data_IF_106490763173
#
_entry.id   IF_106490763173
#
_cell.length_a   1.000
_cell.length_b   1.000
_cell.length_c   1.000
_cell.angle_alpha   90.00
_cell.angle_beta   90.00
_cell.angle_gamma   90.00
#
_symmetry.space_group_name_H-M   'P 1'
#
loop_
_entity.id
_entity.type
_entity.pdbx_description
1 polymer ?
#
# COMPACT_ATOMS: atom_id res chain seq x y z
N UNK A 1 36.07 15.79 12.07
CA UNK A 1 36.08 15.07 11.03
C UNK A 1 36.16 13.72 11.31
N UNK A 2 34.82 13.43 11.14
CA UNK A 2 34.85 11.70 11.46
C UNK A 2 34.33 11.23 10.14
N UNK A 3 35.10 10.39 9.44
CA UNK A 3 35.10 9.86 8.37
C UNK A 3 33.95 8.22 8.04
N UNK A 4 32.57 8.83 7.13
CA UNK A 4 31.69 8.43 6.54
C UNK A 4 32.56 6.73 6.04
N UNK A 5 31.97 6.00 6.46
CA UNK A 5 32.57 4.51 5.39
C UNK A 5 31.52 4.07 4.58
N UNK A 6 31.30 4.44 3.74
CA UNK A 6 30.64 3.98 2.23
C UNK A 6 30.50 2.25 2.48
N UNK A 7 29.84 1.07 2.55
CA UNK A 7 29.69 -0.11 2.12
C UNK A 7 28.99 -0.31 1.32
N UNK A 8 29.48 -0.70 -0.48
CA UNK A 8 29.04 -1.05 -1.21
C UNK A 8 28.85 -2.30 -1.26
N UNK A 9 28.04 -2.84 -1.32
CA UNK A 9 28.09 -4.34 -1.34
C UNK A 9 27.34 -4.68 -2.95
N UNK A 10 28.49 -5.24 -3.54
CA UNK A 10 28.59 -5.79 -5.21
C UNK A 10 27.69 -6.95 -5.00
N UNK A 11 26.76 -7.58 -5.41
CA UNK A 11 26.48 -9.23 -5.58
C UNK A 11 27.03 -9.14 -7.07
N UNK A 12 27.75 -10.34 -7.35
CA UNK A 12 28.11 -10.55 -8.38
C UNK A 12 27.70 -12.14 -8.59
N UNK A 13 26.43 -12.02 -9.80
CA UNK A 13 26.44 -13.27 -10.28
C UNK A 13 27.12 -13.94 -11.24
N UNK A 14 27.45 -15.06 -10.65
CA UNK A 14 28.50 -15.61 -11.90
C UNK A 14 27.37 -17.11 -12.33
N UNK A 15 27.36 -17.28 -13.61
CA UNK A 15 26.76 -18.65 -14.01
C UNK A 15 27.71 -19.56 -14.21
N UNK A 16 27.69 -20.89 -14.17
CA UNK A 16 28.36 -21.86 -14.58
C UNK A 16 27.35 -23.11 -14.79
N UNK A 17 27.38 -23.07 -16.23
CA UNK A 17 27.03 -24.47 -16.82
C UNK A 17 27.62 -25.33 -16.88
N UNK A 18 27.40 -26.81 -17.16
CA UNK A 18 27.50 -27.78 -17.52
C UNK A 18 27.84 -29.14 -17.19
N UNK A 19 27.03 -30.41 -17.65
CA UNK A 19 27.24 -31.41 -17.98
C UNK A 19 28.57 -32.38 -17.41
N UNK A 20 27.67 -34.10 -17.23
CA UNK A 20 28.57 -35.08 -16.83
C UNK A 20 27.63 -35.94 -16.59
N UNK A 21 27.77 -37.16 -17.25
CA UNK A 21 26.81 -38.43 -17.35
C UNK A 21 28.32 -39.46 -16.40
N UNK A 22 27.41 -40.52 -15.73
CA UNK A 22 28.50 -41.80 -15.31
C UNK A 22 28.21 -42.15 -14.50
N UNK A 23 27.51 -43.78 -14.89
CA UNK A 23 27.06 -44.72 -13.84
C UNK A 23 28.09 -45.60 -13.38
N UNK A 24 27.33 -45.84 -12.39
CA UNK A 24 27.51 -47.43 -11.75
C UNK A 24 27.35 -47.96 -10.12
N UNK A 25 26.26 -48.08 -9.91
CA UNK A 25 26.06 -49.52 -8.77
C UNK A 25 27.20 -50.03 -7.73
N UNK A 26 27.12 -50.03 -6.67
CA UNK A 26 26.00 -50.96 -6.27
C UNK A 26 26.69 -50.91 -4.60
N UNK A 27 25.26 -51.82 -4.00
CA UNK A 27 25.39 -52.60 -2.64
C UNK A 27 26.10 -51.82 -1.10
N UNK A 28 24.55 -51.95 -0.04
CA UNK A 28 24.48 -52.62 0.88
C UNK A 28 23.48 -51.87 1.98
N UNK A 29 22.52 -52.65 2.33
CA UNK A 29 21.54 -52.08 3.43
C UNK A 29 22.21 -52.92 4.86
N UNK A 30 21.84 -52.63 6.12
CA UNK A 30 21.02 -51.46 6.51
C UNK A 30 21.48 -51.08 8.22
N UNK A 31 20.76 -49.95 8.50
CA UNK A 31 20.71 -50.29 9.98
C UNK A 31 19.33 -49.03 10.09
N UNK A 32 18.04 -49.65 10.80
CA UNK A 32 17.19 -49.18 11.62
C UNK A 32 17.17 -47.68 12.67
N UNK A 33 16.61 -46.79 12.12
CA UNK A 33 16.41 -46.02 13.42
C UNK A 33 15.01 -45.09 12.91
N UNK A 34 14.08 -45.02 13.60
CA UNK A 34 12.83 -44.13 13.96
C UNK A 34 12.34 -42.98 13.29
N UNK A 35 11.29 -43.47 13.13
CA UNK A 35 10.42 -41.96 12.24
C UNK A 35 9.98 -40.46 13.10
N UNK A 36 10.61 -39.88 12.87
CA UNK A 36 9.79 -38.79 13.56
C UNK A 36 8.50 -38.32 12.35
N UNK A 37 7.19 -38.61 12.48
CA UNK A 37 6.13 -37.37 11.78
C UNK A 37 6.21 -36.52 11.99
N UNK A 38 6.42 -36.13 10.45
CA UNK A 38 6.21 -34.41 10.09
C UNK A 38 4.95 -34.35 9.58
N UNK A 39 3.46 -33.61 10.00
CA UNK A 39 2.33 -33.42 9.74
C UNK A 39 2.65 -33.16 8.22
N UNK A 40 1.95 -33.82 7.56
CA UNK A 40 1.64 -33.46 5.57
C UNK A 40 1.47 -32.17 5.75
N UNK A 41 1.63 -31.03 4.99
CA UNK A 41 1.23 -30.21 4.52
C UNK A 41 -0.03 -30.48 3.85
N UNK A 42 -1.33 -30.59 3.99
CA UNK A 42 -2.81 -30.39 2.98
C UNK A 42 -2.42 -29.41 2.19
N UNK A 43 -2.12 -29.63 0.76
CA UNK A 43 -1.99 -28.91 -0.60
C UNK A 43 -3.49 -28.72 -0.54
N UNK A 44 -4.35 -27.69 -0.21
CA UNK A 44 -5.73 -27.12 -0.80
C UNK A 44 -5.56 -27.18 -2.19
N UNK A 45 -5.82 -27.82 -3.02
CA UNK A 45 -6.28 -27.55 -4.32
C UNK A 45 -7.21 -26.69 -4.03
N UNK A 46 -6.58 -25.26 -4.74
CA UNK A 46 -7.34 -24.42 -5.08
C UNK A 46 -8.17 -24.86 -5.89
N UNK A 47 -9.46 -25.03 -6.20
CA UNK A 47 -10.06 -25.58 -7.17
C UNK A 47 -10.48 -23.48 -7.97
N UNK A 48 -9.81 -24.06 -9.21
CA UNK A 48 -9.86 -22.61 -10.08
C UNK A 48 -11.65 -22.58 -10.20
N UNK A 49 -12.35 -21.86 -9.77
CA UNK A 49 -13.39 -21.48 -10.18
C UNK A 49 -13.37 -20.63 -11.10
N UNK A 50 -13.68 -21.14 -11.94
CA UNK A 50 -13.67 -20.33 -13.39
C UNK A 50 -14.59 -19.24 -13.47
N UNK A 51 -14.25 -17.87 -12.86
CA UNK A 51 -15.02 -17.40 -13.13
C UNK A 51 -16.28 -17.23 -14.01
N UNK A 52 -17.54 -17.57 -14.17
CA UNK A 52 -18.44 -17.53 -15.67
C UNK A 52 -18.65 -16.32 -15.70
N UNK A 53 -18.40 -15.52 -16.43
CA UNK A 53 -17.96 -14.37 -16.95
C UNK A 53 -20.07 -14.42 -16.72
N UNK A 54 -20.01 -13.12 -15.88
CA UNK A 54 -21.12 -13.01 -15.92
C UNK A 54 -21.84 -12.42 -16.97
N UNK A 55 -22.81 -12.79 -17.64
CA UNK A 55 -22.98 -13.05 -19.12
C UNK A 55 -23.82 -11.41 -18.91
N UNK A 56 -23.21 -10.24 -19.67
CA UNK A 56 -23.56 -8.97 -19.95
C UNK A 56 -25.34 -8.81 -20.38
N UNK A 57 -25.77 -8.31 -19.01
CA UNK A 57 -27.05 -7.51 -19.66
C UNK A 57 -27.50 -7.42 -21.19
N UNK A 58 -25.98 -6.74 -21.66
CA UNK A 58 -25.97 -6.00 -22.86
C UNK A 58 -25.72 -4.60 -22.04
N UNK A 59 -25.40 -4.40 -21.18
CA UNK A 59 -25.08 -2.90 -20.13
C UNK A 59 -24.12 -2.72 -20.91
N UNK A 60 -23.47 -1.44 -21.04
CA UNK A 60 -22.25 -0.87 -20.82
C UNK A 60 -22.10 -0.15 -19.53
N UNK A 61 -21.29 -0.51 -18.38
CA UNK A 61 -20.60 0.11 -17.49
C UNK A 61 -19.78 1.22 -17.47
N UNK A 62 -20.53 2.51 -16.94
CA UNK A 62 -19.15 3.96 -16.89
C UNK A 62 -18.25 3.51 -15.68
N UNK A 63 -17.26 3.57 -15.38
CA UNK A 63 -16.46 3.53 -14.41
C UNK A 63 -15.83 4.55 -13.79
N UNK A 64 -15.76 5.81 -12.86
CA UNK A 64 -14.89 6.64 -12.68
C UNK A 64 -14.10 5.93 -11.87
N UNK A 65 -12.80 6.39 -12.12
CA UNK A 65 -11.47 6.36 -11.14
C UNK A 65 -10.34 7.53 -10.70
N UNK A 66 -10.82 7.75 -9.82
CA UNK A 66 -10.13 8.86 -8.78
C UNK A 66 -8.88 8.35 -8.52
N UNK A 67 -7.58 8.83 -8.79
CA UNK A 67 -6.26 8.49 -7.96
C UNK A 67 -5.64 9.75 -8.21
N UNK A 68 -4.92 9.41 -6.45
CA UNK A 68 -5.06 10.45 -5.84
C UNK A 68 -3.37 10.91 -6.70
N UNK A 69 -2.57 10.20 -6.54
CA UNK A 69 -1.32 10.80 -7.23
C UNK A 69 -0.86 9.70 -8.42
N UNK A 70 0.21 9.73 -9.05
CA UNK A 70 0.99 8.52 -9.87
C UNK A 70 2.36 8.10 -8.94
N UNK A 71 2.14 6.85 -8.55
CA UNK A 71 3.30 6.76 -7.92
C UNK A 71 3.23 4.76 -8.25
N UNK A 72 3.79 3.85 -8.51
CA UNK A 72 3.70 2.50 -8.96
C UNK A 72 2.45 1.97 -7.86
N UNK A 73 2.33 2.32 -6.75
CA UNK A 73 1.42 1.24 -6.24
C UNK A 73 0.05 1.36 -6.23
N UNK A 74 -0.11 2.54 -6.79
CA UNK A 74 -1.26 3.32 -7.08
C UNK A 74 -1.52 2.95 -8.21
N UNK A 75 -0.93 2.66 -9.20
CA UNK A 75 -0.57 2.82 -10.53
C UNK A 75 -1.05 1.22 -10.56
N UNK A 76 -0.57 0.55 -10.17
CA UNK A 76 -0.39 -1.00 -9.61
C UNK A 76 -2.16 -1.51 -8.99
N UNK A 77 -2.69 -1.01 -8.33
CA UNK A 77 -3.46 -0.88 -7.55
C UNK A 77 -4.97 -0.78 -8.70
N UNK A 78 -5.05 0.79 -9.30
CA UNK A 78 -5.95 0.92 -10.59
C UNK A 78 -5.60 -0.07 -11.70
N UNK A 79 -4.49 -0.57 -11.95
CA UNK A 79 -4.30 -1.86 -12.89
C UNK A 79 -5.44 -3.10 -12.72
N UNK A 80 -4.79 -3.50 -11.32
CA UNK A 80 -5.34 -4.62 -11.08
C UNK A 80 -6.91 -4.21 -10.91
N UNK A 81 -7.54 -3.40 -10.59
CA UNK A 81 -9.03 -2.81 -10.60
C UNK A 81 -9.56 -3.37 -12.27
N UNK A 82 -8.59 -2.26 -13.13
CA UNK A 82 -9.28 -2.27 -14.68
C UNK A 82 -9.29 -3.82 -14.79
N UNK A 83 -8.07 -4.47 -14.96
CA UNK A 83 -7.85 -6.25 -15.41
C UNK A 83 -9.14 -6.66 -14.69
N UNK A 84 -9.70 -6.82 -13.80
CA UNK A 84 -10.28 -7.76 -12.83
C UNK A 84 -12.10 -7.43 -13.65
N UNK A 85 -12.30 -6.15 -13.39
CA UNK A 85 -13.52 -5.45 -14.13
C UNK A 85 -13.73 -5.99 -15.55
N UNK A 86 -12.81 -6.00 -16.64
CA UNK A 86 -12.42 -6.27 -17.83
C UNK A 86 -12.73 -8.04 -17.93
N UNK A 87 -12.11 -8.32 -17.08
CA UNK A 87 -12.36 -10.20 -16.78
C UNK A 87 -13.73 -10.53 -16.64
N UNK A 88 -14.29 -10.00 -15.51
CA UNK A 88 -15.65 -10.47 -14.95
C UNK A 88 -16.90 -9.79 -16.16
N UNK A 89 -16.96 -8.78 -16.69
CA UNK A 89 -17.91 -7.94 -17.58
C UNK A 89 -17.24 -8.28 -19.05
N UNK A 90 -15.98 -8.24 -19.33
CA UNK A 90 -15.76 -8.09 -20.96
C UNK A 90 -15.26 -6.58 -21.44
N UNK A 91 -14.65 -6.58 -22.22
CA UNK A 91 -14.15 -5.55 -22.48
C UNK A 91 -14.68 -4.35 -22.95
N UNK A 92 -15.80 -5.21 -23.59
CA UNK A 92 -16.81 -4.72 -24.48
C UNK A 92 -17.60 -3.67 -23.62
N UNK A 93 -18.22 -4.25 -22.47
CA UNK A 93 -19.15 -3.94 -21.29
C UNK A 93 -18.43 -2.85 -20.28
N UNK A 94 -17.54 -2.58 -20.32
CA UNK A 94 -16.90 -1.50 -19.16
C UNK A 94 -15.93 -0.35 -19.81
N UNK A 95 -16.10 0.67 -19.35
CA UNK A 95 -15.47 2.14 -19.86
C UNK A 95 -14.79 2.95 -18.55
N UNK A 96 -13.74 2.78 -18.38
CA UNK A 96 -13.32 3.82 -17.87
C UNK A 96 -12.61 5.17 -17.79
N UNK A 97 -13.01 5.94 -16.82
CA UNK A 97 -12.72 7.19 -16.90
C UNK A 97 -11.67 7.19 -15.58
N UNK A 98 -10.32 7.46 -16.02
CA UNK A 98 -9.22 7.16 -15.20
C UNK A 98 -8.76 8.75 -15.05
N UNK A 99 -9.10 9.77 -13.99
CA UNK A 99 -8.25 10.88 -13.47
C UNK A 99 -7.25 10.95 -12.31
N UNK A 100 -6.24 11.43 -12.54
CA UNK A 100 -5.24 11.46 -11.48
C UNK A 100 -5.13 13.17 -11.02
N UNK A 101 -5.20 13.09 -10.22
CA UNK A 101 -5.82 14.61 -8.85
C UNK A 101 -4.24 14.89 -8.56
N UNK A 102 -3.17 14.62 -9.15
CA UNK A 102 -1.81 15.01 -8.82
C UNK A 102 -0.84 15.54 -7.46
N UNK A 103 -2.24 14.37 -6.05
CA UNK A 103 -1.67 14.86 -5.11
C UNK A 103 -2.66 15.88 -4.59
N UNK A 104 -3.63 16.65 -4.72
CA UNK A 104 -4.34 17.75 -4.74
C UNK A 104 -5.76 17.06 -4.14
N UNK A 105 -6.29 17.46 -2.92
CA UNK A 105 -7.35 17.10 -2.62
C UNK A 105 -8.71 17.63 -2.98
N UNK A 106 -8.56 19.05 -3.53
CA UNK A 106 -9.67 20.17 -4.51
C UNK A 106 -10.05 19.85 -5.43
N UNK A 107 -8.70 19.04 -6.33
CA UNK A 107 -8.77 18.50 -7.32
C UNK A 107 -9.43 16.20 -7.51
N UNK A 108 -9.31 16.27 -6.31
CA UNK A 108 -10.32 14.91 -6.35
C UNK A 108 -11.56 15.57 -6.16
N UNK A 109 -11.87 16.59 -5.52
CA UNK A 109 -13.59 17.05 -5.08
C UNK A 109 -13.77 17.45 -6.52
N UNK A 110 -13.73 18.21 -7.53
CA UNK A 110 -14.03 18.41 -8.58
C UNK A 110 -13.57 17.25 -9.36
N UNK A 111 -12.67 16.13 -9.60
CA UNK A 111 -13.04 14.42 -10.45
C UNK A 111 -14.68 14.16 -10.40
N UNK A 112 -14.35 13.55 -8.90
CA UNK A 112 -15.62 13.24 -8.24
C UNK A 112 -16.99 13.65 -8.92
N UNK A 113 -16.88 15.74 -8.13
CA UNK A 113 -18.55 15.94 -8.69
C UNK A 113 -18.56 15.27 -10.41
N UNK A 114 -17.90 15.31 -11.31
CA UNK A 114 -17.74 15.29 -12.88
C UNK A 114 -17.70 13.95 -12.74
N UNK A 115 -17.94 13.10 -12.30
CA UNK A 115 -17.89 11.45 -12.56
C UNK A 115 -19.52 11.40 -11.41
N UNK A 116 -20.30 12.66 -10.76
CA UNK A 116 -21.42 12.31 -10.68
C UNK A 116 -22.23 12.85 -11.30
N UNK A 117 -21.84 13.84 -12.00
CA UNK A 117 -22.40 14.88 -13.04
C UNK A 117 -22.32 13.65 -14.28
N UNK A 118 -22.16 13.05 -14.70
CA UNK A 118 -21.65 11.62 -15.67
C UNK A 118 -22.02 10.85 -15.24
N UNK A 119 -23.45 10.21 -14.19
CA UNK A 119 -23.72 9.18 -13.80
C UNK A 119 -23.14 7.88 -14.16
N UNK A 120 -21.65 8.14 -13.40
CA UNK A 120 -20.95 6.60 -13.91
C UNK A 120 -21.69 5.66 -12.80
N UNK A 121 -21.30 4.76 -12.83
CA UNK A 121 -21.92 3.30 -12.96
C UNK A 121 -21.16 2.53 -11.55
N UNK A 122 -19.97 3.54 -11.09
CA UNK A 122 -19.30 3.05 -10.02
C UNK A 122 -18.42 3.96 -10.06
N UNK A 123 -18.18 4.96 -9.05
CA UNK A 123 -16.32 5.08 -8.79
C UNK A 123 -15.39 4.35 -7.46
N UNK A 124 -14.08 4.34 -8.25
CA UNK A 124 -12.84 3.93 -7.39
C UNK A 124 -12.51 4.97 -7.08
N UNK A 125 -12.35 4.82 -5.83
CA UNK A 125 -11.37 6.02 -5.28
C UNK A 125 -9.84 5.40 -4.48
N UNK A 126 -9.30 5.69 -5.08
CA UNK A 126 -7.93 5.37 -4.77
C UNK A 126 -6.75 6.16 -4.62
N UNK A 127 -6.87 6.10 -3.22
CA UNK A 127 -6.50 6.34 -1.61
C UNK A 127 -7.41 7.23 -1.12
N UNK A 128 -6.87 7.48 0.34
CA UNK A 128 -8.13 8.36 0.99
C UNK A 128 -8.19 9.33 0.83
N UNK A 129 -7.97 10.28 0.23
CA UNK A 129 -8.55 12.00 -0.39
C UNK A 129 -9.55 11.46 -1.01
N UNK A 130 -8.87 10.75 -2.18
CA UNK A 130 -10.35 10.34 -3.16
C UNK A 130 -11.65 9.73 -2.37
N UNK A 131 -11.41 9.17 -1.85
CA UNK A 131 -12.57 8.32 -0.73
C UNK A 131 -12.98 9.15 0.10
N UNK A 132 -12.58 10.38 0.32
CA UNK A 132 -13.28 11.39 1.25
C UNK A 132 -13.35 12.25 0.32
N UNK A 133 -13.40 12.56 -0.84
CA UNK A 133 -14.06 13.23 -2.12
C UNK A 133 -15.36 12.54 -2.52
N UNK A 134 -15.14 11.76 -2.83
CA UNK A 134 -16.70 10.48 -3.32
C UNK A 134 -17.27 10.59 -2.30
N UNK A 135 -17.16 9.99 -0.98
CA UNK A 135 -18.17 10.21 0.48
C UNK A 135 -18.48 11.04 0.22
N UNK A 136 -18.23 12.56 0.03
CA UNK A 136 -18.48 14.18 0.34
C UNK A 136 -19.44 14.04 -0.81
N UNK A 137 -19.60 13.50 -2.34
CA UNK A 137 -20.57 13.81 -3.17
C UNK A 137 -21.10 13.02 -3.80
N UNK A 138 -21.34 12.02 -3.25
CA UNK A 138 -22.69 11.00 -3.74
C UNK A 138 -22.97 9.86 -2.11
N UNK A 139 -24.23 10.03 -2.05
CA UNK A 139 -24.39 8.75 -1.46
C UNK A 139 -24.85 7.58 -2.46
N UNK A 140 -25.21 7.65 -3.90
CA UNK A 140 -26.54 6.88 -4.30
C UNK A 140 -24.90 6.23 -5.61
N UNK A 141 -24.29 6.78 -6.14
CA UNK A 141 -23.20 6.06 -6.35
C UNK A 141 -22.83 4.62 -5.75
N UNK A 142 -22.66 2.97 -6.18
CA UNK A 142 -21.67 3.02 -5.59
C UNK A 142 -20.16 2.97 -5.19
N UNK A 143 -19.56 3.09 -4.06
CA UNK A 143 -18.10 3.26 -4.28
C UNK A 143 -17.30 2.34 -3.47
N UNK A 144 -16.28 2.23 -4.06
CA UNK A 144 -15.05 1.13 -3.83
C UNK A 144 -13.83 1.80 -3.39
N UNK A 145 -13.13 1.63 -2.24
CA UNK A 145 -12.17 2.38 -1.83
C UNK A 145 -10.82 1.45 -2.03
N UNK A 146 -9.49 1.91 -2.45
CA UNK A 146 -8.43 0.77 -2.45
C UNK A 146 -7.66 1.65 -1.99
N UNK A 147 -6.22 1.28 -1.42
CA UNK A 147 -5.23 1.64 -0.76
C UNK A 147 -5.63 3.01 0.27
N UNK A 148 -6.28 2.80 0.87
CA UNK A 148 -7.05 3.19 2.01
C UNK A 148 -6.98 2.70 3.54
N UNK A 149 -5.83 3.16 4.37
CA UNK A 149 -5.28 3.33 5.31
C UNK A 149 -6.41 2.66 6.58
N UNK A 150 -7.39 3.71 6.51
CA UNK A 150 -8.10 3.57 7.94
C UNK A 150 -9.42 4.55 7.75
N UNK A 151 -10.41 3.60 7.23
CA UNK A 151 -11.86 3.87 7.04
C UNK A 151 -13.06 4.76 7.82
N UNK A 152 -12.86 4.20 9.21
CA UNK A 152 -12.26 4.86 9.86
C UNK A 152 -12.46 6.47 10.29
N UNK A 153 -10.97 6.61 10.22
CA UNK A 153 -10.52 7.97 10.31
C UNK A 153 -10.76 8.43 9.07
N UNK A 154 -10.69 7.72 7.48
CA UNK A 154 -11.10 8.28 6.39
C UNK A 154 -12.74 9.10 6.19
N UNK A 155 -13.47 8.55 7.09
CA UNK A 155 -15.03 9.06 6.76
C UNK A 155 -15.20 9.33 8.48
N UNK A 156 -14.55 9.72 9.03
CA UNK A 156 -15.22 10.02 10.29
C UNK A 156 -16.41 9.92 10.97
N UNK A 157 -16.07 8.47 11.17
CA UNK A 157 -16.99 6.99 12.09
C UNK A 157 -16.11 7.28 13.28
N UNK A 158 -16.81 7.48 14.06
CA UNK A 158 -16.11 7.16 15.90
C UNK A 158 -16.62 5.83 16.44
N UNK A 159 -18.13 5.42 16.01
CA UNK A 159 -17.96 3.82 16.72
C UNK A 159 -18.12 2.96 15.17
N UNK A 160 -16.69 2.62 15.08
CA UNK A 160 -16.70 1.97 13.90
C UNK A 160 -16.87 0.16 13.92
N UNK A 161 -17.67 -0.46 13.43
CA UNK A 161 -17.85 -1.32 13.49
C UNK A 161 -17.29 -3.02 11.99
N UNK A 162 -16.70 -2.13 11.75
CA UNK A 162 -15.68 -3.14 10.19
C UNK A 162 -16.60 -2.72 9.41
N UNK A 163 -17.90 -2.08 9.38
CA UNK A 163 -18.62 -1.56 7.96
C UNK A 163 -19.15 -0.15 8.01
N UNK A 164 -19.17 0.40 6.86
CA UNK A 164 -19.34 2.07 6.60
C UNK A 164 -20.72 2.40 6.56
N UNK A 165 -21.77 1.41 6.94
CA UNK A 165 -22.88 1.83 6.40
C UNK A 165 -23.27 2.27 5.52
N UNK A 166 -23.01 2.82 4.47
CA UNK A 166 -23.66 3.44 3.42
C UNK A 166 -22.87 3.08 1.90
N UNK A 167 -23.25 3.75 0.74
CA UNK A 167 -22.90 3.35 -0.45
C UNK A 167 -20.68 2.40 -0.25
N UNK A 168 -20.44 2.54 0.49
CA UNK A 168 -19.05 3.23 0.28
C UNK A 168 -18.70 0.86 0.77
N UNK A 169 -17.26 0.84 0.02
CA UNK A 169 -17.14 -0.63 0.85
C UNK A 169 -15.55 -0.60 0.27
N UNK A 170 -14.73 -1.94 0.27
CA UNK A 170 -13.24 -1.58 -0.27
C UNK A 170 -12.37 -2.18 0.64
N UNK A 171 -11.29 -2.28 0.47
CA UNK A 171 -10.04 -2.74 1.24
C UNK A 171 -9.04 -2.08 1.74
N UNK A 172 -8.62 -2.47 2.89
CA UNK A 172 -7.60 -1.59 3.77
C UNK A 172 -6.07 -2.21 3.22
N UNK A 173 -5.58 -1.02 3.20
CA UNK A 173 -3.96 -1.19 3.27
C UNK A 173 -3.05 -1.05 4.56
N UNK A 174 -3.51 -0.99 5.62
CA UNK A 174 -3.44 -0.55 7.27
C UNK A 174 -1.85 -1.78 7.47
N UNK A 175 -0.97 -0.79 7.27
CA UNK A 175 0.31 -2.25 7.82
C UNK A 175 0.08 -2.48 9.44
N UNK A 176 0.32 -4.04 10.54
CA UNK A 176 0.44 -3.30 11.74
C UNK A 176 1.45 -2.62 12.18
N UNK A 177 0.92 -1.41 12.61
CA UNK A 177 2.13 -0.72 13.11
C UNK A 177 2.86 -1.24 14.27
N UNK A 178 2.35 -1.43 15.15
CA UNK A 178 3.11 -2.71 16.18
C UNK A 178 3.98 -3.31 16.03
N UNK A 179 4.22 -3.77 15.03
CA UNK A 179 5.49 -4.84 14.21
C UNK A 179 6.03 -4.18 13.53
N UNK A 180 5.72 -2.92 12.98
CA UNK A 180 6.70 -1.92 12.50
C UNK A 180 7.42 -1.37 13.72
N UNK A 181 7.07 -1.00 14.74
CA UNK A 181 7.82 -0.55 15.51
C UNK A 181 9.11 -1.28 16.22
N UNK A 182 8.32 -2.79 16.48
CA UNK A 182 9.07 -3.88 17.07
C UNK A 182 10.27 -4.08 15.77
N UNK A 183 9.83 -4.23 14.59
CA UNK A 183 10.80 -3.82 13.62
C UNK A 183 12.08 -2.96 13.78
N UNK A 184 11.36 -1.49 13.90
CA UNK A 184 12.31 -0.82 13.89
C UNK A 184 13.18 -0.38 15.23
N UNK A 185 12.38 -1.17 16.21
CA UNK A 185 13.63 -1.54 17.48
C UNK A 185 14.91 -2.68 17.38
N UNK A 186 14.27 -3.56 17.32
CA UNK A 186 15.09 -4.49 16.06
C UNK A 186 16.33 -4.11 15.38
N UNK A 187 16.10 -3.27 14.52
CA UNK A 187 16.93 -2.77 13.65
C UNK A 187 17.89 -1.39 14.04
N UNK A 188 17.52 -0.70 15.28
CA UNK A 188 18.07 0.20 15.43
C UNK A 188 17.53 0.58 17.32
N UNK A 189 18.44 -0.45 17.86
CA UNK A 189 18.31 -0.55 19.19
C UNK A 189 18.81 0.66 20.25
N UNK A 190 20.02 1.23 19.44
CA UNK A 190 20.54 2.02 20.13
C UNK A 190 20.02 3.31 19.94
N UNK A 191 19.00 3.79 18.86
CA UNK A 191 18.66 4.84 18.92
C UNK A 191 17.82 5.50 19.85
N UNK A 192 18.00 6.81 19.72
CA UNK A 192 16.72 7.75 20.65
C UNK A 192 15.86 8.33 20.43
N UNK A 193 15.96 9.21 18.94
CA UNK A 193 15.27 9.99 18.55
C UNK A 193 14.78 9.33 17.03
N UNK A 194 13.42 9.44 17.23
CA UNK A 194 12.98 8.72 15.64
C UNK A 194 12.45 10.07 15.25
N UNK A 195 12.55 10.65 13.82
CA UNK A 195 11.71 11.32 13.29
C UNK A 195 10.75 10.82 12.61
N UNK A 196 9.62 11.19 12.40
CA UNK A 196 8.65 10.79 11.88
C UNK A 196 7.76 11.59 10.63
N UNK A 197 8.24 11.49 9.23
CA UNK A 197 8.74 12.54 8.26
C UNK A 197 7.00 11.59 7.40
N UNK A 198 6.08 13.13 7.09
CA UNK A 198 4.79 12.72 6.29
C UNK A 198 4.57 14.30 5.86
N UNK A 199 3.65 13.74 5.06
CA UNK A 199 2.41 14.58 4.44
C UNK A 199 1.22 15.00 5.22
N UNK A 200 1.49 16.25 5.95
CA UNK A 200 0.49 16.59 6.73
C UNK A 200 -0.98 17.07 6.29
N UNK A 201 -1.15 16.80 4.72
CA UNK A 201 -2.28 17.00 3.88
C UNK A 201 -3.02 15.74 3.76
N UNK A 202 -2.19 14.64 4.37
CA UNK A 202 -2.98 13.21 4.42
C UNK A 202 -3.25 12.20 5.54
N UNK A 203 -4.94 12.60 5.88
CA UNK A 203 -5.43 12.03 6.86
C UNK A 203 -4.44 10.62 7.45
N UNK A 204 -4.63 9.83 6.23
CA UNK A 204 -3.85 8.29 6.57
C UNK A 204 -2.40 8.70 7.03
N UNK A 205 -1.60 9.08 6.89
CA UNK A 205 -0.40 9.59 6.98
C UNK A 205 -0.12 10.03 9.19
N UNK A 206 -1.51 11.44 9.06
CA UNK A 206 -1.54 11.14 10.53
C UNK A 206 -1.91 10.24 11.10
N UNK A 207 -2.60 9.55 11.07
CA UNK A 207 -3.45 8.68 11.69
C UNK A 207 -2.25 7.35 11.89
N UNK A 208 -1.29 7.13 11.12
CA UNK A 208 0.06 6.18 11.03
C UNK A 208 0.81 6.68 11.96
N UNK A 209 1.42 8.32 11.96
CA UNK A 209 1.77 8.75 12.79
C UNK A 209 1.32 8.88 14.32
N UNK A 210 0.76 8.81 14.81
CA UNK A 210 -0.35 9.36 16.10
C UNK A 210 -0.12 7.75 16.11
N UNK A 211 -0.61 6.55 15.45
CA UNK A 211 -0.51 4.90 16.11
C UNK A 211 0.78 4.57 16.61
N UNK A 212 1.79 4.62 15.43
CA UNK A 212 3.26 4.10 15.89
C UNK A 212 4.06 4.99 16.94
N UNK A 213 3.78 6.22 17.28
CA UNK A 213 4.67 7.07 18.09
C UNK A 213 3.66 6.15 19.67
N UNK A 214 2.44 5.57 19.54
CA UNK A 214 2.39 5.22 20.80
C UNK A 214 3.05 3.84 21.31
N UNK A 215 3.14 3.21 20.39
CA UNK A 215 4.58 1.84 19.94
C UNK A 215 5.75 2.06 20.51
N UNK A 216 6.22 3.05 19.71
CA UNK A 216 7.89 3.81 19.66
C UNK A 216 8.48 3.97 21.46
N UNK A 217 6.98 4.84 21.89
CA UNK A 217 7.03 5.48 22.99
C UNK A 217 7.37 4.52 24.25
N UNK A 218 6.53 2.97 24.10
CA UNK A 218 6.86 1.59 25.19
C UNK A 218 8.24 1.54 25.42
N UNK A 219 9.19 1.25 23.82
CA UNK A 219 10.50 1.30 23.44
C UNK A 219 11.41 2.43 24.33
N UNK A 220 10.90 3.41 24.15
CA UNK A 220 11.52 4.63 25.01
C UNK A 220 11.89 5.46 24.48
N UNK A 221 11.84 5.44 22.74
CA UNK A 221 11.90 6.51 21.62
C UNK A 221 11.23 7.95 22.24
N UNK A 222 12.14 8.36 22.19
CA UNK A 222 11.85 10.30 21.46
C UNK A 222 11.17 10.99 19.89
N UNK A 223 10.00 10.63 20.01
CA UNK A 223 9.26 10.91 19.00
C UNK A 223 9.28 12.42 18.18
N UNK A 224 9.71 12.92 16.89
CA UNK A 224 9.72 14.19 16.75
C UNK A 224 8.82 14.48 15.30
N UNK A 225 7.66 14.91 14.82
CA UNK A 225 6.78 14.81 13.80
C UNK A 225 7.50 16.00 12.70
N UNK A 226 8.15 15.43 11.61
CA UNK A 226 8.62 16.68 10.48
C UNK A 226 7.49 16.31 9.26
N UNK A 227 7.02 17.36 9.13
CA UNK A 227 5.80 17.60 8.15
C UNK A 227 5.96 18.16 6.96
N UNK A 228 5.20 18.18 5.88
CA UNK A 228 5.69 18.78 4.83
C UNK A 228 4.04 18.97 4.00
N UNK A 229 3.70 20.26 3.67
CA UNK A 229 2.10 20.09 3.45
C UNK A 229 2.38 19.88 1.81
N UNK A 230 3.34 19.93 0.50
CA UNK A 230 3.14 19.20 -0.59
C UNK A 230 4.76 18.91 -0.82
N UNK A 231 5.20 18.57 -2.24
CA UNK A 231 6.03 18.41 -2.65
C UNK A 231 7.35 19.36 -2.87
N UNK A 232 6.89 20.72 -2.63
CA UNK A 232 7.98 21.54 -2.61
C UNK A 232 8.90 21.69 -1.15
N UNK A 233 7.89 21.64 -0.55
CA UNK A 233 9.00 21.33 1.12
C UNK A 233 9.54 20.54 1.29
N UNK A 234 9.43 19.48 1.04
CA UNK A 234 10.26 17.84 1.18
C UNK A 234 11.74 18.71 1.55
N UNK A 235 12.03 18.79 0.62
CA UNK A 235 13.58 18.35 0.69
C UNK A 235 14.09 19.73 1.98
N UNK A 236 13.68 20.39 2.30
CA UNK A 236 13.76 21.35 3.83
C UNK A 236 13.34 20.91 4.61
N UNK A 237 12.56 19.99 4.60
CA UNK A 237 11.75 19.26 6.06
C UNK A 237 12.45 17.55 6.21
N UNK A 238 13.21 17.28 5.37
CA UNK A 238 13.99 15.96 5.22
C UNK A 238 15.64 16.34 5.72
N UNK A 239 16.21 17.13 4.85
CA UNK A 239 17.32 18.14 5.73
C UNK A 239 17.15 18.23 6.92
N UNK A 240 16.03 18.69 7.89
CA UNK A 240 15.79 19.16 9.32
C UNK A 240 16.25 17.92 9.72
N UNK A 241 14.73 16.74 9.13
CA UNK A 241 14.71 15.32 10.17
C UNK A 241 16.19 15.13 10.23
N UNK A 242 16.83 14.56 8.92
CA UNK A 242 18.25 13.78 8.89
C UNK A 242 18.94 14.74 9.98
N UNK A 243 18.89 15.73 10.25
CA UNK A 243 19.95 16.46 11.22
C UNK A 243 19.35 16.32 12.59
N UNK A 244 18.41 16.21 12.89
CA UNK A 244 17.93 16.25 14.32
C UNK A 244 17.60 14.54 15.24
N UNK A 245 17.91 13.57 14.26
CA UNK A 245 17.32 12.12 14.48
C UNK A 245 17.94 11.01 14.34
N UNK A 246 18.10 9.78 14.77
CA UNK A 246 18.80 8.83 14.84
C UNK A 246 18.36 8.05 13.62
N UNK A 247 17.36 7.76 13.49
CA UNK A 247 16.63 7.45 12.13
C UNK A 247 14.94 8.23 12.37
N UNK A 248 14.60 7.41 10.99
CA UNK A 248 13.32 8.39 10.05
C UNK A 248 12.43 7.40 9.78
N UNK A 249 11.17 7.19 10.38
CA UNK A 249 10.26 6.55 9.83
C UNK A 249 9.06 7.29 9.03
N UNK A 250 8.80 6.64 7.91
CA UNK A 250 8.08 7.10 7.12
C UNK A 250 6.63 6.51 6.85
N UNK A 251 5.58 7.00 7.26
CA UNK A 251 4.36 5.72 7.21
C UNK A 251 3.97 5.63 6.07
N UNK A 252 3.06 4.84 5.10
CA UNK A 252 2.46 4.66 3.99
C UNK A 252 1.88 6.06 3.60
N UNK A 253 2.17 6.86 2.88
CA UNK A 253 2.10 8.31 2.77
C UNK A 253 2.55 8.74 0.89
N UNK A 254 1.34 8.77 0.68
CA UNK A 254 1.42 9.14 -0.88
C UNK A 254 1.98 10.47 -1.59
N UNK A 255 2.52 11.13 -0.78
CA UNK A 255 3.27 12.36 -1.70
C UNK A 255 4.63 11.82 -1.56
N UNK A 256 5.16 11.63 -0.07
CA UNK A 256 6.70 10.97 0.21
C UNK A 256 6.91 9.49 -1.08
N UNK A 257 5.68 8.77 -1.39
CA UNK A 257 5.88 7.67 -2.30
C UNK A 257 6.58 8.12 -3.81
N UNK A 258 6.19 9.47 -3.78
CA UNK A 258 5.81 9.73 -5.03
C UNK A 258 7.01 11.07 -5.40
N UNK A 259 7.82 11.21 -4.20
CA UNK A 259 8.84 11.86 -3.69
C UNK A 259 9.68 11.26 -3.72
N UNK A 260 10.24 10.19 -3.68
CA UNK A 260 11.65 9.12 -2.86
C UNK A 260 12.65 9.73 -3.67
N UNK A 261 13.00 9.80 -4.42
CA UNK A 261 13.89 10.50 -4.92
C UNK A 261 14.46 11.66 -4.37
N UNK A 262 14.04 12.93 -3.84
CA UNK A 262 14.36 13.49 -3.20
C UNK A 262 14.72 13.31 -1.59
N UNK A 263 13.72 12.37 -0.76
CA UNK A 263 14.21 12.09 0.47
C UNK A 263 15.25 10.85 0.22
N UNK A 264 16.07 10.32 -0.58
CA UNK A 264 16.80 9.62 -0.52
C UNK A 264 18.19 10.42 -0.33
N UNK A 265 18.11 11.37 -1.59
CA UNK A 265 19.12 12.17 -1.56
C UNK A 265 19.78 13.36 -0.87
#
# INVERSE_FOLDING_TARGET
MKKLAAISLVLAMTAASLAGCGSTANTAAPAESEAAETPAATTEETTDTSADTVAADGKVYNIGICQLVQHEALDAATQGFQDALTKLLGEENVKFDLQNASGDSATCATIVNQFVSSDVDLILANATAPLQAAAAATNEIPILGTSVTDYATALSIDDWTGVTGTNISGTSDLAPLDQQADMLHELFPDAKNVGILYCSAEANSSYQSNTIQKYLKDYGYECTEYTFADSNDIASVVNNAVAASDVLYIPTDNTAASNTTIIQN
#
